data_IF_225127493273
#
_entry.id   IF_225127493273
#
_cell.length_a   1.000
_cell.length_b   1.000
_cell.length_c   1.000
_cell.angle_alpha   90.00
_cell.angle_beta   90.00
_cell.angle_gamma   90.00
#
_symmetry.space_group_name_H-M   'P 1'
#
loop_
_entity.id
_entity.type
_entity.pdbx_description
1 polymer ?
#
# COMPACT_ATOMS: atom_id res chain seq x y z
N UNK A 1 -18.73 31.87 19.38
CA UNK A 1 -19.29 29.76 19.83
C UNK A 1 -18.78 29.21 18.20
N UNK A 2 -18.36 29.73 17.17
CA UNK A 2 -17.98 28.19 16.26
C UNK A 2 -17.03 27.63 16.31
N UNK A 3 -16.02 28.26 16.88
CA UNK A 3 -14.65 27.53 17.56
C UNK A 3 -14.61 26.13 18.24
N UNK A 4 -15.45 25.62 18.79
CA UNK A 4 -15.67 24.83 20.07
C UNK A 4 -16.44 23.30 19.14
N UNK A 5 -17.05 23.15 18.40
CA UNK A 5 -17.42 22.43 17.08
C UNK A 5 -16.92 21.89 15.78
N UNK A 6 -15.82 23.40 15.44
CA UNK A 6 -14.53 22.54 14.88
C UNK A 6 -13.44 22.20 15.57
N UNK A 7 -13.48 22.37 16.02
CA UNK A 7 -12.30 21.65 17.41
C UNK A 7 -13.12 20.07 17.35
N UNK A 8 -14.26 19.70 17.68
CA UNK A 8 -14.77 18.69 18.14
C UNK A 8 -14.88 17.69 16.78
N UNK A 9 -15.26 18.28 16.06
CA UNK A 9 -15.23 17.37 14.78
C UNK A 9 -14.27 17.34 14.05
N UNK A 10 -12.83 18.00 14.39
CA UNK A 10 -11.69 17.65 14.40
C UNK A 10 -11.32 16.79 15.32
N UNK A 11 -11.60 16.03 16.31
CA UNK A 11 -11.42 15.36 16.93
C UNK A 11 -11.91 13.86 16.67
N UNK A 12 -13.38 14.07 16.45
CA UNK A 12 -13.86 12.88 15.59
C UNK A 12 -13.02 12.10 14.51
N UNK A 13 -12.75 13.09 13.46
CA UNK A 13 -12.32 12.75 12.95
C UNK A 13 -10.39 12.06 12.61
N UNK A 14 -9.77 12.97 13.70
CA UNK A 14 -8.61 12.35 14.54
C UNK A 14 -8.54 10.74 14.28
N UNK A 15 -9.96 10.51 15.41
CA UNK A 15 -9.86 9.00 16.27
C UNK A 15 -10.35 8.06 14.94
N UNK A 16 -11.18 8.46 13.91
CA UNK A 16 -11.86 7.70 12.72
C UNK A 16 -10.27 7.71 12.09
N UNK A 17 -9.42 7.84 11.57
CA UNK A 17 -7.98 8.04 11.15
C UNK A 17 -7.31 7.20 11.70
N UNK A 18 -7.15 7.39 13.11
CA UNK A 18 -6.18 6.65 14.40
C UNK A 18 -6.93 5.28 14.30
N UNK A 19 -8.39 4.70 13.62
CA UNK A 19 -8.87 3.40 13.95
C UNK A 19 -8.34 2.66 11.85
N UNK A 20 -8.02 4.15 11.15
CA UNK A 20 -8.10 3.50 10.28
C UNK A 20 -6.39 2.70 9.81
N UNK A 21 -5.62 3.41 10.44
CA UNK A 21 -4.70 3.49 11.01
C UNK A 21 -4.11 1.76 11.55
N UNK A 22 -5.30 1.20 12.48
CA UNK A 22 -5.09 0.06 12.95
C UNK A 22 -5.54 -0.59 12.49
N UNK A 23 -6.42 -0.39 12.02
CA UNK A 23 -7.02 -1.54 10.33
C UNK A 23 -6.05 -1.45 9.57
N UNK A 24 -5.24 -0.99 9.05
CA UNK A 24 -4.00 -1.24 8.01
C UNK A 24 -2.89 -2.46 8.72
N UNK A 25 -2.91 -1.77 9.91
CA UNK A 25 -1.97 -2.79 11.20
C UNK A 25 -2.38 -4.12 10.93
N UNK A 26 -3.98 -4.52 11.00
CA UNK A 26 -4.29 -5.61 11.02
C UNK A 26 -4.45 -6.23 9.62
N UNK A 27 -4.51 -5.57 8.97
CA UNK A 27 -4.14 -5.84 7.15
C UNK A 27 -2.96 -6.15 7.18
N UNK A 28 -1.87 -5.67 6.95
CA UNK A 28 -0.89 -6.53 6.95
C UNK A 28 -0.18 -7.66 7.44
N UNK A 29 -0.51 -7.60 8.80
CA UNK A 29 -0.47 -8.94 9.76
C UNK A 29 -1.01 -10.17 9.04
N UNK A 30 -2.48 -9.94 8.60
CA UNK A 30 -3.41 -10.89 8.04
C UNK A 30 -2.32 -11.05 6.41
N UNK A 31 -1.67 -10.04 5.95
CA UNK A 31 -0.98 -10.10 4.19
C UNK A 31 0.09 -11.05 5.01
N UNK A 32 1.11 -10.74 5.63
CA UNK A 32 2.25 -11.44 5.94
C UNK A 32 1.65 -13.03 6.41
N UNK A 33 0.72 -13.20 7.34
CA UNK A 33 0.26 -15.02 7.40
C UNK A 33 -0.43 -15.47 6.14
N UNK A 34 -0.94 -14.99 5.40
CA UNK A 34 -1.57 -15.67 3.95
C UNK A 34 -0.38 -15.70 2.89
N UNK A 35 0.57 -14.87 3.09
CA UNK A 35 1.68 -15.25 2.26
C UNK A 35 2.61 -16.41 2.90
N UNK A 36 2.55 -16.79 4.16
CA UNK A 36 3.56 -17.64 4.86
C UNK A 36 2.82 -19.15 4.41
N UNK A 37 1.49 -19.09 4.46
CA UNK A 37 0.26 -20.32 4.25
C UNK A 37 0.20 -20.40 2.40
N UNK A 38 0.56 -19.47 1.44
CA UNK A 38 0.44 -18.98 -0.22
C UNK A 38 1.28 -20.71 -0.50
N UNK A 39 0.90 -21.54 -1.93
CA UNK A 39 1.41 -22.50 -2.14
C UNK A 39 2.32 -21.37 -2.94
N UNK A 40 3.65 -21.89 -3.57
CA UNK A 40 4.57 -20.38 -3.67
C UNK A 40 4.63 -21.17 -5.40
N UNK A 41 4.46 -22.45 -5.97
CA UNK A 41 5.27 -23.22 -6.50
C UNK A 41 4.27 -23.94 -7.70
N UNK A 42 3.01 -23.65 -7.71
CA UNK A 42 2.07 -24.85 -8.28
C UNK A 42 0.68 -23.50 -9.43
N UNK A 43 1.19 -22.13 -9.25
CA UNK A 43 0.18 -21.51 -9.51
C UNK A 43 0.85 -20.90 -10.47
N UNK A 44 0.32 -20.52 -11.76
CA UNK A 44 0.95 -19.56 -13.11
C UNK A 44 0.60 -18.19 -13.03
N UNK A 45 -0.51 -17.67 -12.03
CA UNK A 45 -0.27 -16.21 -11.21
C UNK A 45 -0.16 -16.55 -9.88
N UNK A 46 0.28 -15.64 -9.15
CA UNK A 46 0.48 -15.47 -7.97
C UNK A 46 -0.14 -14.40 -6.88
N UNK A 47 -0.36 -13.89 -6.10
CA UNK A 47 -0.51 -12.81 -5.24
C UNK A 47 0.97 -12.26 -4.81
N UNK A 48 1.46 -11.29 -5.04
CA UNK A 48 2.55 -10.40 -4.10
C UNK A 48 2.32 -10.10 -3.54
N UNK A 49 2.59 -10.71 -2.37
CA UNK A 49 1.92 -10.31 -0.69
C UNK A 49 2.91 -9.09 -0.14
N UNK A 50 4.23 -8.70 -1.02
CA UNK A 50 5.12 -7.68 -1.55
C UNK A 50 4.87 -6.33 -1.17
N UNK A 51 4.17 -6.78 -2.54
CA UNK A 51 4.08 -5.46 -3.39
C UNK A 51 2.65 -4.84 -2.31
N UNK A 52 1.60 -5.73 -1.85
CA UNK A 52 0.20 -5.50 -1.15
C UNK A 52 1.09 -4.81 0.26
N UNK A 53 1.56 -5.37 1.02
CA UNK A 53 2.35 -4.86 2.37
C UNK A 53 3.28 -3.54 2.16
N UNK A 54 4.24 -3.33 1.22
CA UNK A 54 3.99 -2.00 0.70
C UNK A 54 3.20 -0.86 0.20
N UNK A 55 1.97 -1.00 -0.49
CA UNK A 55 1.29 -0.72 -0.44
C UNK A 55 0.23 -0.09 0.87
N UNK A 56 0.25 -0.78 1.63
CA UNK A 56 -0.41 -0.70 2.92
C UNK A 56 0.57 0.38 3.60
N UNK A 57 1.59 0.38 4.00
CA UNK A 57 2.55 0.84 4.64
C UNK A 57 2.36 2.31 3.52
N UNK A 58 2.61 2.63 2.48
CA UNK A 58 2.19 3.76 2.29
C UNK A 58 1.06 4.43 2.67
N UNK A 59 0.09 3.87 2.61
CA UNK A 59 -1.44 4.54 3.07
C UNK A 59 -1.21 4.50 4.44
N UNK A 60 -1.04 4.01 5.14
CA UNK A 60 -0.55 4.21 6.75
C UNK A 60 0.17 4.94 6.77
N UNK A 61 1.63 5.36 6.33
CA UNK A 61 2.28 6.70 6.18
C UNK A 61 1.72 8.02 6.08
N UNK A 62 0.93 7.80 4.53
CA UNK A 62 0.35 9.00 4.29
C UNK A 62 -1.02 9.90 5.53
N UNK A 63 -1.63 8.89 6.38
CA UNK A 63 -2.50 9.09 6.99
C UNK A 63 -2.11 9.60 8.73
N UNK A 64 -0.77 8.77 8.78
CA UNK A 64 -0.06 8.90 10.29
C UNK A 64 0.42 10.57 9.77
N UNK A 65 1.34 11.06 8.50
CA UNK A 65 1.80 12.59 8.25
C UNK A 65 0.80 13.50 8.36
N UNK A 66 -0.56 13.10 8.02
CA UNK A 66 -2.04 13.65 8.19
C UNK A 66 -1.99 14.24 9.41
N UNK A 67 -2.15 12.88 10.51
CA UNK A 67 -2.84 13.14 11.96
C UNK A 67 -1.61 13.83 12.62
N UNK A 68 -0.01 13.86 12.32
CA UNK A 68 0.94 14.81 12.65
C UNK A 68 1.68 15.47 11.65
N UNK A 69 1.07 16.55 11.73
CA UNK A 69 1.41 17.61 10.26
C UNK A 69 2.79 17.74 10.77
N UNK A 70 4.00 17.26 10.33
CA UNK A 70 5.25 17.96 10.25
C UNK A 70 5.15 19.05 9.81
N UNK A 71 5.93 20.69 9.85
CA UNK A 71 6.06 21.57 8.79
C UNK A 71 7.15 21.06 8.04
N UNK A 72 6.93 20.13 7.57
CA UNK A 72 7.81 19.95 6.47
C UNK A 72 7.29 20.44 5.05
N UNK A 73 7.67 20.39 3.87
CA UNK A 73 6.74 20.17 2.64
C UNK A 73 6.12 18.84 2.59
N UNK A 74 4.86 19.24 1.80
CA UNK A 74 3.73 17.69 1.36
C UNK A 74 5.03 17.15 0.35
N UNK A 75 5.20 15.93 0.87
CA UNK A 75 5.94 14.97 0.08
C UNK A 75 4.80 14.66 -0.99
N UNK A 76 5.98 14.47 -2.00
CA UNK A 76 5.43 14.11 -3.75
C UNK A 76 4.66 12.65 -2.88
N UNK A 77 3.45 12.57 -3.36
CA UNK A 77 2.75 11.19 -3.06
C UNK A 77 3.41 10.18 -3.96
N UNK A 78 3.92 9.60 -3.40
CA UNK A 78 4.58 8.06 -3.97
C UNK A 78 2.95 6.98 -4.21
N UNK A 79 3.22 6.67 -5.57
CA UNK A 79 2.10 5.64 -6.01
C UNK A 79 1.79 4.60 -5.84
N UNK A 80 0.84 3.85 -5.37
CA UNK A 80 0.52 2.53 -5.31
C UNK A 80 0.97 2.06 -6.55
N UNK A 81 1.27 0.79 -5.87
CA UNK A 81 1.67 -0.15 -7.03
C UNK A 81 0.47 -0.77 -7.46
N UNK A 82 -0.61 -1.33 -7.11
CA UNK A 82 -2.28 -1.01 -7.51
C UNK A 82 -2.72 -2.28 -8.19
N UNK A 83 -1.06 -3.23 -8.91
CA UNK A 83 -1.60 -4.47 -9.55
C UNK A 83 -0.45 -5.56 -8.43
N UNK A 84 -1.29 -6.16 -8.14
CA UNK A 84 -0.66 -7.12 -6.77
C UNK A 84 -0.70 -8.80 -7.88
N UNK A 85 -0.76 -8.82 -9.21
CA UNK A 85 -0.69 -10.01 -9.74
C UNK A 85 0.40 -10.16 -10.13
N UNK A 86 1.19 -11.41 -10.10
CA UNK A 86 2.74 -12.01 -10.32
C UNK A 86 2.36 -13.45 -11.11
N UNK A 87 2.95 -13.21 -12.80
CA UNK A 87 3.09 -14.17 -13.50
C UNK A 87 4.46 -14.92 -13.06
N UNK A 88 4.47 -16.18 -13.48
CA UNK A 88 5.62 -17.07 -13.10
C UNK A 88 6.39 -17.09 -14.95
N UNK A 89 5.71 -16.49 -15.29
CA UNK A 89 6.32 -15.85 -17.07
C UNK A 89 7.87 -15.47 -16.86
N UNK A 90 9.15 -16.49 -17.07
CA UNK A 90 10.20 -15.68 -17.59
C UNK A 90 9.81 -14.69 -18.48
N UNK A 91 10.79 -13.62 -18.15
CA UNK A 91 10.32 -12.22 -18.95
C UNK A 91 11.00 -13.03 -20.40
N UNK A 92 10.02 -12.65 -21.40
CA UNK A 92 10.30 -13.08 -22.93
C UNK A 92 11.34 -12.03 -23.02
N UNK A 93 12.82 -12.61 -22.76
CA UNK A 93 14.13 -12.04 -23.56
C UNK A 93 13.36 -11.63 -25.22
N UNK A 94 13.20 -9.99 -25.16
CA UNK A 94 12.83 -9.52 -26.58
C UNK A 94 13.66 -10.21 -27.79
N UNK A 95 13.31 -10.94 -29.00
CA UNK A 95 13.47 -11.57 -29.49
C UNK A 95 14.74 -10.91 -30.36
N UNK A 96 16.20 -10.93 -30.44
CA UNK A 96 16.95 -10.29 -30.92
C UNK A 96 16.26 -10.51 -32.78
N UNK A 97 15.89 -9.24 -33.28
CA UNK A 97 15.66 -9.07 -34.47
C UNK A 97 17.04 -9.34 -35.73
N UNK A 98 17.12 -9.99 -35.86
CA UNK A 98 18.70 -10.08 -36.61
C UNK A 98 18.13 -9.50 -38.04
N UNK A 99 19.51 -8.85 -38.45
CA UNK A 99 19.34 -7.36 -39.36
C UNK A 99 19.34 -8.37 -40.52
N UNK A 100 18.19 -7.82 -41.30
CA UNK A 100 18.46 -7.97 -42.89
C UNK A 100 17.21 -7.43 -43.85
N UNK A 101 17.29 -7.12 -45.21
CA UNK A 101 18.93 -7.03 -45.55
C UNK A 101 19.30 -5.96 -45.76
#
# INVERSE_FOLDING_TARGET
>A
PAIAADASDNAAEREMLAAVTHQLDLLDRLAERAAATAPQERARYHFDYVRLRADLERVRTGVRDYLVPQRAQPRDPVPLAGGYTRSNAAPATPAKEAPSP
#
